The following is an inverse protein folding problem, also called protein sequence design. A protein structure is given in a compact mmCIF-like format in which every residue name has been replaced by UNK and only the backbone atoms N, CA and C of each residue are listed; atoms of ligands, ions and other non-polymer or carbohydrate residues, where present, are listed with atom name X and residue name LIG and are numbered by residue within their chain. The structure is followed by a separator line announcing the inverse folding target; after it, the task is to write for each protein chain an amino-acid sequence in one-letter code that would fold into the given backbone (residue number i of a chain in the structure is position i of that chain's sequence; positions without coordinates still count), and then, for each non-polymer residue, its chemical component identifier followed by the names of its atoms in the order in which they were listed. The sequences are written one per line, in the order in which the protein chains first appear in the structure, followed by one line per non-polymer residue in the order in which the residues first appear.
data_IF_027680963985
#
_entry.id   IF_027680963985
#
_cell.length_a   1.000
_cell.length_b   1.000
_cell.length_c   1.000
_cell.angle_alpha   90.00
_cell.angle_beta   90.00
_cell.angle_gamma   90.00
#
_symmetry.space_group_name_H-M   'P 1'
#
loop_
_entity.id
_entity.type
_entity.pdbx_description
1 polymer ?
#
# COMPACT_ATOMS: atom_id res chain seq x y z
N UNK A 1 5.56 -10.66 2.06
CA UNK A 1 4.89 -9.51 1.72
C UNK A 1 3.55 -10.27 0.30
N UNK A 2 2.51 -9.46 1.02
CA UNK A 2 1.40 -9.70 0.40
C UNK A 2 1.47 -8.39 -0.89
N UNK A 3 0.66 -9.12 -2.16
CA UNK A 3 0.12 -7.43 -3.07
C UNK A 3 -1.19 -7.25 -2.49
N UNK A 4 -1.67 -6.20 -2.58
CA UNK A 4 -3.44 -6.15 -2.40
C UNK A 4 -4.05 -5.06 -3.30
N UNK A 5 -4.85 -5.39 -3.90
CA UNK A 5 -5.41 -4.63 -4.95
C UNK A 5 -6.74 -4.25 -4.26
N UNK A 6 -6.70 -3.11 -4.67
CA UNK A 6 -7.86 -1.97 -4.10
C UNK A 6 -7.60 -0.87 -5.24
N UNK A 7 -8.87 -0.89 -5.97
CA UNK A 7 -9.83 -0.37 -7.55
C UNK A 7 -10.64 0.54 -6.64
N UNK A 8 -10.21 1.77 -6.09
CA UNK A 8 -11.29 2.94 -5.85
C UNK A 8 -12.43 2.25 -5.20
N UNK A 9 -12.30 1.24 -4.39
CA UNK A 9 -13.51 0.97 -3.32
C UNK A 9 -13.75 -0.99 -3.94
N UNK A 10 -13.39 -1.22 -5.14
CA UNK A 10 -13.27 -2.71 -5.36
C UNK A 10 -12.10 -3.07 -5.04
N UNK A 11 -12.38 -4.35 -4.12
CA UNK A 11 -11.07 -5.26 -3.81
C UNK A 11 -11.35 -6.20 -4.99
N UNK A 12 -9.98 -6.95 -5.70
CA UNK A 12 -9.59 -7.92 -6.44
C UNK A 12 -8.29 -8.79 -5.46
N UNK A 13 -8.44 -10.21 -5.75
CA UNK A 13 -7.81 -11.41 -5.28
C UNK A 13 -7.44 -11.41 -3.61
N UNK A 14 -8.00 -10.61 -3.20
CA UNK A 14 -8.91 -10.58 -1.77
C UNK A 14 -8.70 -12.04 -0.92
N UNK A 15 -8.94 -13.26 -1.46
CA UNK A 15 -8.92 -14.74 -0.85
C UNK A 15 -7.59 -14.62 0.31
N UNK A 16 -6.44 -14.76 -0.56
CA UNK A 16 -5.32 -15.10 -0.16
C UNK A 16 -4.74 -14.33 1.08
N UNK A 17 -4.66 -13.29 1.28
CA UNK A 17 -4.77 -12.34 2.22
C UNK A 17 -5.50 -12.46 3.77
N UNK A 18 -6.90 -12.83 2.63
CA UNK A 18 -7.75 -12.95 3.90
C UNK A 18 -7.93 -14.17 4.81
N UNK A 19 -7.52 -15.32 3.72
CA UNK A 19 -7.24 -16.94 3.81
C UNK A 19 -6.22 -16.85 5.39
N UNK A 20 -4.84 -15.88 4.41
CA UNK A 20 -3.91 -16.23 5.60
C UNK A 20 -4.13 -15.40 6.96
N UNK A 21 -4.95 -14.44 7.39
CA UNK A 21 -5.69 -13.51 8.27
C UNK A 21 -6.48 -14.49 8.97
N UNK A 22 -7.09 -15.21 8.15
CA UNK A 22 -7.94 -16.38 9.41
C UNK A 22 -6.95 -17.19 9.88
N UNK A 23 -6.31 -17.52 9.36
CA UNK A 23 -5.43 -19.32 9.27
C UNK A 23 -4.30 -18.57 10.54
N UNK A 24 -4.53 -19.19 11.99
CA UNK A 24 -3.30 -18.56 12.82
C UNK A 24 -2.28 -19.89 12.78
N UNK A 25 -2.80 -20.72 12.51
CA UNK A 25 -1.38 -21.48 12.45
C UNK A 25 -0.37 -21.70 11.16
N UNK A 26 -0.24 -20.44 10.75
CA UNK A 26 0.72 -19.78 9.49
C UNK A 26 1.44 -18.91 10.38
N UNK A 27 2.31 -18.75 11.46
CA UNK A 27 2.81 -18.04 12.01
C UNK A 27 4.41 -17.99 11.23
N UNK A 28 4.16 -16.49 10.29
CA UNK A 28 5.46 -16.27 10.01
C UNK A 28 5.27 -14.53 9.61
N UNK A 29 5.54 -13.30 9.64
CA UNK A 29 6.02 -12.22 10.09
C UNK A 29 5.18 -11.90 8.49
N UNK A 30 4.16 -10.68 7.71
CA UNK A 30 4.20 -10.56 6.88
C UNK A 30 4.15 -8.86 7.03
N UNK A 31 3.90 -8.17 5.67
CA UNK A 31 3.46 -6.82 5.13
C UNK A 31 2.84 -7.00 4.13
N UNK A 32 2.06 -5.66 4.12
CA UNK A 32 1.26 -5.87 2.77
C UNK A 32 1.63 -4.10 1.39
N UNK A 33 1.36 -4.84 0.43
CA UNK A 33 1.90 -3.95 -0.96
C UNK A 33 0.92 -3.67 -1.67
N UNK A 34 0.22 -2.44 -1.80
CA UNK A 34 -0.27 -1.78 -2.64
C UNK A 34 0.34 -1.76 -3.94
N UNK A 35 -0.93 -2.72 -5.04
CA UNK A 35 -0.54 -2.58 -5.68
C UNK A 35 -1.35 -2.01 -6.87
N UNK A 36 -0.80 -0.58 -6.74
CA UNK A 36 -1.87 0.29 -7.10
C UNK A 36 -1.71 0.83 -8.48
N UNK A 37 -1.39 0.31 -9.63
CA UNK A 37 -1.61 0.39 -11.11
C UNK A 37 -2.72 -0.23 -11.99
N UNK A 38 -3.26 0.61 -12.76
CA UNK A 38 -4.17 0.30 -13.67
C UNK A 38 -3.75 -0.95 -14.51
N UNK A 39 -4.44 -1.78 -14.51
CA UNK A 39 -4.06 -3.59 -14.84
C UNK A 39 -4.84 -2.89 -16.56
N UNK A 40 -3.43 -3.82 -17.62
CA UNK A 40 -3.41 -3.44 -19.11
C UNK A 40 -3.15 -4.85 -19.57
N UNK A 41 -3.20 -4.93 -20.78
CA UNK A 41 -2.76 -6.28 -21.66
C UNK A 41 -1.11 -5.85 -22.01
N UNK A 42 -0.61 -5.38 -20.61
CA UNK A 42 1.16 -5.19 -21.73
C UNK A 42 1.94 -6.19 -21.57
N UNK A 43 1.37 -7.32 -20.58
CA UNK A 43 2.16 -8.51 -20.94
C UNK A 43 1.90 -9.41 -22.62
N UNK A 44 0.98 -8.87 -23.16
CA UNK A 44 0.52 -9.30 -24.28
C UNK A 44 0.72 -8.49 -25.51
N UNK A 45 1.55 -7.48 -25.31
CA UNK A 45 2.16 -6.56 -26.20
C UNK A 45 1.18 -5.34 -26.48
N UNK A 46 -0.38 -5.37 -25.91
CA UNK A 46 -1.08 -4.16 -25.84
C UNK A 46 -1.69 -3.27 -24.83
N UNK A 47 -0.40 -2.66 -24.52
CA UNK A 47 -0.51 -1.64 -23.11
C UNK A 47 -1.49 -0.57 -23.38
N UNK A 48 -2.40 -0.38 -24.05
CA UNK A 48 -3.03 0.77 -24.59
C UNK A 48 -4.78 -0.26 -24.06
N UNK A 49 -5.04 -1.16 -24.30
CA UNK A 49 -6.01 -2.49 -24.01
C UNK A 49 -6.57 -2.27 -21.95
N UNK A 50 -6.98 -1.20 -21.55
CA UNK A 50 -6.86 -1.44 -20.15
C UNK A 50 -7.97 -2.43 -19.89
N UNK A 51 -7.83 -3.50 -18.90
CA UNK A 51 -8.65 -4.28 -18.08
C UNK A 51 -9.60 -3.71 -17.01
N UNK A 52 -8.98 -2.90 -16.02
CA UNK A 52 -9.54 -2.28 -14.94
C UNK A 52 -8.27 -0.97 -14.82
N UNK A 53 -9.77 0.21 -14.59
CA UNK A 53 -8.86 1.40 -14.13
C UNK A 53 -8.52 1.51 -13.19
N UNK A 54 -7.44 2.13 -12.41
CA UNK A 54 -7.01 2.10 -11.33
C UNK A 54 -7.00 3.90 -11.31
N UNK A 55 -7.99 4.86 -10.83
CA UNK A 55 -8.27 6.14 -11.34
C UNK A 55 -7.43 7.36 -9.86
N UNK A 56 -7.38 6.35 -8.55
CA UNK A 56 -6.77 7.59 -7.38
C UNK A 56 -7.57 8.50 -6.94
N UNK A 57 -9.19 8.40 -7.33
CA UNK A 57 -10.22 9.27 -6.72
C UNK A 57 -9.14 9.84 -5.49
N UNK A 58 -9.16 11.16 -5.12
CA UNK A 58 -9.16 11.99 -4.10
C UNK A 58 -10.02 12.17 -3.17
N UNK A 59 -10.56 11.33 -2.68
CA UNK A 59 -11.81 11.23 -1.86
C UNK A 59 -11.41 10.55 -0.13
N UNK A 60 -11.71 11.15 0.62
CA UNK A 60 -11.23 10.76 1.73
C UNK A 60 -11.95 9.68 2.42
N UNK A 61 -13.37 9.61 2.10
CA UNK A 61 -14.57 8.79 2.15
C UNK A 61 -13.59 7.61 1.26
N UNK A 62 -13.51 7.65 0.49
CA UNK A 62 -12.25 6.31 -0.32
C UNK A 62 -10.88 5.64 0.80
N UNK A 63 -10.39 6.97 0.37
CA UNK A 63 -9.36 6.45 1.59
C UNK A 63 -9.30 6.16 2.77
N UNK A 64 -10.50 6.46 3.38
CA UNK A 64 -10.77 5.72 4.72
C UNK A 64 -11.64 4.22 5.04
N UNK A 65 -12.37 3.95 3.83
CA UNK A 65 -12.69 2.74 3.26
C UNK A 65 -11.54 1.77 3.27
N UNK A 66 -10.65 2.22 2.43
CA UNK A 66 -9.45 1.51 2.31
C UNK A 66 -8.82 1.05 3.17
N UNK A 67 -8.50 2.05 4.07
CA UNK A 67 -8.03 2.19 5.50
C UNK A 67 -8.21 1.30 6.44
N UNK A 68 -9.76 1.60 6.55
CA UNK A 68 -10.49 -0.20 7.35
C UNK A 68 -10.70 -1.35 6.77
N UNK A 69 -10.21 -1.70 5.75
CA UNK A 69 -10.06 -3.08 5.25
C UNK A 69 -9.15 -3.19 5.68
N UNK A 70 -7.78 -2.89 5.67
CA UNK A 70 -6.59 -2.95 5.60
C UNK A 70 -6.36 -2.62 7.33
N UNK A 71 -7.47 -2.34 8.03
CA UNK A 71 -6.92 -2.15 9.37
C UNK A 71 -6.78 -3.30 10.42
N UNK A 72 -7.72 -4.30 9.91
CA UNK A 72 -7.64 -5.64 10.69
C UNK A 72 -5.88 -6.67 10.77
N UNK A 73 -5.86 -6.53 9.44
CA UNK A 73 -4.27 -6.90 8.85
C UNK A 73 -2.89 -6.10 10.00
N UNK A 74 -3.15 -4.62 9.69
CA UNK A 74 -2.67 -4.20 10.62
C UNK A 74 -2.12 -4.13 12.02
N UNK A 75 -3.46 -4.95 12.65
CA UNK A 75 -3.64 -5.29 13.74
C UNK A 75 -3.09 -6.63 13.87
N UNK A 76 -3.21 -7.51 13.48
CA UNK A 76 -2.61 -8.74 13.53
C UNK A 76 -1.00 -8.70 14.24
N UNK A 77 -0.67 -9.73 14.94
CA UNK A 77 0.51 -9.89 15.53
C UNK A 77 2.10 -10.16 15.07
N UNK A 78 1.24 -10.66 13.50
CA UNK A 78 2.47 -10.91 12.50
C UNK A 78 2.49 -10.40 11.35
N UNK A 79 2.03 -8.87 11.81
CA UNK A 79 2.36 -8.02 10.87
C UNK A 79 3.45 -7.09 11.05
N UNK A 80 4.17 -6.92 10.33
CA UNK A 80 6.03 -6.50 10.26
C UNK A 80 5.88 -5.26 11.02
N UNK A 81 7.00 -4.51 12.22
CA UNK A 81 7.03 -3.35 12.58
C UNK A 81 8.51 -3.06 11.82
N UNK A 82 8.69 -1.90 12.11
CA UNK A 82 10.23 -1.20 11.68
C UNK A 82 9.91 -0.03 13.03
N UNK A 83 10.52 0.05 14.14
CA UNK A 83 10.55 1.32 15.31
C UNK A 83 9.21 1.37 15.61
N UNK A 84 8.77 0.40 15.71
CA UNK A 84 7.00 0.04 16.49
C UNK A 84 5.82 0.80 15.29
N UNK A 85 6.44 0.94 14.21
CA UNK A 85 5.56 1.33 12.76
C UNK A 85 5.25 0.23 12.20
N UNK A 86 4.07 0.27 11.98
CA UNK A 86 3.40 -0.63 10.76
C UNK A 86 3.97 -0.54 9.14
N UNK A 87 4.22 -1.63 9.01
CA UNK A 87 5.16 -1.61 7.15
C UNK A 87 4.37 -1.50 6.62
N UNK A 88 4.29 -0.77 5.37
CA UNK A 88 3.26 -0.45 4.47
C UNK A 88 3.85 -0.24 3.11
N UNK A 89 3.82 -0.99 2.04
CA UNK A 89 4.17 -0.65 0.75
C UNK A 89 3.14 -0.12 -0.05
N UNK A 90 3.42 0.82 -0.88
CA UNK A 90 2.74 1.41 -2.64
C UNK A 90 3.77 1.22 -3.25
N UNK A 91 3.23 0.92 -4.02
CA UNK A 91 3.95 0.06 -5.74
C UNK A 91 4.49 1.46 -7.01
N UNK A 92 3.19 1.82 -6.49
CA UNK A 92 3.71 3.36 -7.64
C UNK A 92 2.76 4.42 -6.92
N UNK A 93 3.47 5.20 -5.89
CA UNK A 93 3.04 6.42 -5.32
C UNK A 93 2.61 7.53 -6.08
N UNK A 94 3.69 7.89 -6.84
CA UNK A 94 3.65 8.83 -7.91
C UNK A 94 1.98 8.67 -8.67
N UNK A 95 1.47 8.05 -9.20
CA UNK A 95 -0.02 7.59 -9.55
C UNK A 95 -0.95 8.22 -8.66
N UNK A 96 -0.57 8.50 -7.06
CA UNK A 96 -1.85 8.79 -6.43
C UNK A 96 -2.01 10.21 -6.12
N UNK A 97 -3.22 10.56 -7.18
CA UNK A 97 -3.67 12.18 -6.94
C UNK A 97 -3.56 12.31 -5.53
N UNK A 98 -3.05 13.62 -4.70
CA UNK A 98 -3.28 14.24 -3.43
C UNK A 98 -2.28 13.00 -2.81
N UNK A 99 -1.49 12.02 -3.28
CA UNK A 99 -0.88 10.98 -2.42
C UNK A 99 -0.27 12.00 -1.18
N UNK A 100 0.60 13.07 -1.18
CA UNK A 100 0.74 12.93 0.71
C UNK A 100 -0.32 13.91 1.86
N UNK A 101 -1.82 14.18 0.68
CA UNK A 101 -2.84 14.28 1.67
C UNK A 101 -3.63 13.14 2.21
N UNK A 102 -3.61 12.22 1.18
CA UNK A 102 -3.78 10.66 1.50
C UNK A 102 -3.21 9.75 3.13
N UNK A 103 -1.83 9.95 2.95
CA UNK A 103 -0.52 9.70 3.49
C UNK A 103 -0.91 10.38 4.75
N UNK A 104 -1.06 11.42 4.79
CA UNK A 104 -1.51 11.95 6.39
C UNK A 104 -2.90 11.48 7.10
N UNK A 105 -3.71 11.56 6.08
CA UNK A 105 -4.60 11.06 6.37
C UNK A 105 -4.76 9.52 7.08
N UNK A 106 -4.59 8.62 6.73
CA UNK A 106 -3.93 7.22 7.26
C UNK A 106 -2.92 7.19 8.16
N UNK A 107 -2.01 7.94 8.60
CA UNK A 107 -1.54 8.67 9.80
C UNK A 107 -2.49 8.81 11.08
N UNK A 108 -3.31 9.56 10.66
CA UNK A 108 -4.34 10.00 11.43
C UNK A 108 -5.41 9.07 11.97
N UNK A 109 -5.66 7.73 11.44
CA UNK A 109 -6.37 7.40 11.33
C UNK A 109 -5.94 5.71 11.84
N UNK A 110 -4.21 5.69 11.60
CA UNK A 110 -3.53 4.68 12.23
C UNK A 110 -3.55 4.85 14.04
N UNK A 111 -3.54 6.08 14.42
CA UNK A 111 -3.15 6.79 15.57
C UNK A 111 -4.44 6.63 16.45
N UNK A 112 -5.58 7.06 15.62
CA UNK A 112 -7.06 7.02 16.49
C UNK A 112 -7.38 5.26 16.65
N UNK A 113 -6.67 4.49 15.47
CA UNK A 113 -7.13 3.05 16.12
C UNK A 113 -5.82 2.61 17.15
N UNK A 114 -5.13 2.97 17.76
CA UNK A 114 -4.27 2.22 18.13
C UNK A 114 -2.74 1.80 17.89
N UNK A 115 -2.54 2.08 16.41
CA UNK A 115 -1.84 1.11 15.66
C UNK A 115 -0.18 2.35 15.64
N UNK A 116 -0.62 3.44 16.20
CA UNK A 116 0.65 4.52 16.44
C UNK A 116 1.04 5.19 15.39
N UNK A 117 1.95 4.55 14.08
CA UNK A 117 1.90 5.51 12.81
C UNK A 117 2.41 4.45 12.28
N UNK A 118 2.81 4.68 10.61
CA UNK A 118 2.45 3.90 9.92
C UNK A 118 4.32 3.92 9.16
N UNK A 119 4.51 3.20 8.91
CA UNK A 119 6.42 2.95 8.41
C UNK A 119 5.53 2.89 6.64
N UNK A 120 5.84 4.15 5.99
CA UNK A 120 5.43 3.84 4.52
C UNK A 120 6.67 3.72 3.67
N UNK A 121 6.85 2.76 2.58
CA UNK A 121 8.09 2.38 1.93
C UNK A 121 7.28 2.64 0.11
N UNK A 122 7.85 3.40 -0.28
CA UNK A 122 7.68 3.57 -1.83
C UNK A 122 8.45 2.77 -2.36
N UNK A 123 7.90 2.20 -3.57
CA UNK A 123 8.69 0.94 -4.09
C UNK A 123 8.94 2.18 -5.53
N UNK A 124 10.11 2.25 -5.95
CA UNK A 124 10.38 2.53 -7.41
C UNK A 124 11.14 1.42 -8.58
N UNK A 125 10.28 1.92 -9.04
CA UNK A 125 11.24 0.75 -10.48
C UNK A 125 12.20 1.35 -11.41
N UNK A 126 13.78 0.94 -11.77
CA UNK A 126 14.58 0.93 -12.23
C UNK A 126 14.23 0.76 -13.46
N UNK A 127 14.05 0.75 -14.80
CA UNK A 127 14.57 -0.26 -16.06
C UNK A 127 15.67 0.39 -16.60
N UNK A 128 17.13 -0.42 -16.86
CA UNK A 128 17.96 -0.24 -17.33
C UNK A 128 17.50 -0.92 -18.58
N UNK A 129 18.55 -0.15 -19.92
CA UNK A 129 17.80 -0.60 -21.08
C UNK A 129 19.08 -1.82 -21.46
N UNK A 130 20.01 -2.17 -20.78
CA UNK A 130 20.62 -3.25 -21.43
C UNK A 130 20.28 -4.78 -20.70
N UNK A 131 19.36 -4.77 -19.95
CA UNK A 131 18.74 -5.70 -19.32
C UNK A 131 17.26 -5.87 -19.68
N UNK A 132 16.78 -6.34 -21.04
CA UNK A 132 15.22 -6.39 -21.05
C UNK A 132 14.43 -7.08 -20.16
N UNK A 133 14.94 -7.55 -19.24
CA UNK A 133 13.93 -7.99 -17.94
C UNK A 133 13.89 -7.86 -16.44
N UNK A 134 15.13 -7.37 -16.08
CA UNK A 134 14.93 -7.11 -14.72
C UNK A 134 15.04 -5.73 -14.05
N UNK A 135 14.09 -5.78 -13.27
CA UNK A 135 12.69 -4.98 -12.65
C UNK A 135 13.39 -4.64 -11.56
N UNK A 136 14.27 -3.68 -10.83
CA UNK A 136 14.96 -3.37 -9.54
C UNK A 136 14.78 -2.94 -9.06
N UNK A 137 13.89 -3.26 -7.87
CA UNK A 137 12.65 -2.21 -6.86
C UNK A 137 13.65 -1.85 -6.04
N UNK A 138 13.98 -0.30 -5.88
CA UNK A 138 14.30 0.31 -4.81
C UNK A 138 13.39 0.71 -3.84
N UNK A 139 13.40 0.30 -2.44
CA UNK A 139 12.72 1.03 -1.48
C UNK A 139 13.07 1.61 -1.01
N UNK A 140 12.37 3.26 -1.07
CA UNK A 140 12.67 4.29 -0.55
C UNK A 140 11.70 4.85 0.35
N UNK A 141 12.68 5.13 1.75
CA UNK A 141 11.32 5.30 2.79
C UNK A 141 10.86 6.75 2.97
N UNK A 142 9.54 7.01 2.55
CA UNK A 142 8.69 8.41 2.42
C UNK A 142 9.25 8.61 4.09
N UNK A 143 9.89 9.75 4.30
CA UNK A 143 9.40 10.73 5.63
C UNK A 143 9.14 12.04 5.39
N UNK A 144 7.50 11.96 5.04
CA UNK A 144 6.83 12.44 5.52
C UNK A 144 6.96 13.59 6.90
N UNK A 145 7.68 14.64 6.80
CA UNK A 145 7.66 15.27 8.00
C UNK A 145 6.75 15.58 9.00
N UNK A 146 6.84 15.18 9.93
CA UNK A 146 5.46 15.34 11.26
C UNK A 146 5.33 16.32 11.25
N UNK A 147 4.33 17.36 11.05
CA UNK A 147 4.14 18.61 11.87
C UNK A 147 4.58 19.00 13.22
N UNK A 148 5.41 19.61 13.20
CA UNK A 148 5.69 20.36 14.77
C UNK A 148 4.49 19.84 15.94
N UNK A 149 4.24 18.78 16.65
CA UNK A 149 2.83 19.39 17.91
C UNK A 149 3.84 20.19 18.53
N UNK A 150 3.08 21.38 18.41
CA UNK A 150 3.29 22.96 19.17
C UNK A 150 2.94 22.05 20.84
N UNK A 151 3.73 21.41 21.90
CA UNK A 151 3.28 21.47 23.11
C UNK A 151 2.74 23.17 24.08
N UNK A 152 1.99 23.30 23.91
CA UNK A 152 1.61 24.59 24.99
C UNK A 152 1.12 23.33 26.66
#
# INVERSE_FOLDING_TARGET
MFYHYWFDGKLLLEKPLESFLENKDLNFPFCICWANETWTRAWSGRPECVLIKQSHIPDKLLWESHFNYLLPFFKDERAIRIDNKIVVLIYQPSLIEKGDEMLKYWRELAFQNGLGDLYIIAVKKYYFPDFSRVIYMIIIKIHIKQPEIFQY
#
